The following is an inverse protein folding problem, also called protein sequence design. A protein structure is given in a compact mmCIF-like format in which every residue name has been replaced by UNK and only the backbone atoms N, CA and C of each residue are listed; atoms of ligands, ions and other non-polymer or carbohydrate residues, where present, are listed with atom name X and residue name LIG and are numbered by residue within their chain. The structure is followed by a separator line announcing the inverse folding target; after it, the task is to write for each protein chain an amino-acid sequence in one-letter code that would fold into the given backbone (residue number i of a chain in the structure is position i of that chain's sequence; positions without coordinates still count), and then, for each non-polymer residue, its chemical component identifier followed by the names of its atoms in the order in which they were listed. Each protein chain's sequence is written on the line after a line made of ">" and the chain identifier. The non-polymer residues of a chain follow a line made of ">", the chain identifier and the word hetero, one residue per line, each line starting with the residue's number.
data_IF_520054614300
#
_entry.id   IF_520054614300
#
_cell.length_a   1.000
_cell.length_b   1.000
_cell.length_c   1.000
_cell.angle_alpha   90.00
_cell.angle_beta   90.00
_cell.angle_gamma   90.00
#
_symmetry.space_group_name_H-M   'P 1'
#
loop_
_entity.id
_entity.type
_entity.pdbx_description
1 polymer ?
#
# COMPACT_ATOMS: atom_id res chain seq x y z
N UNK A 1 8.14 26.58 28.60
CA UNK A 1 9.04 25.80 27.66
C UNK A 1 8.53 24.16 27.90
N UNK A 2 7.44 24.10 26.96
CA UNK A 2 7.27 22.70 26.73
C UNK A 2 8.09 21.60 26.10
N UNK A 3 8.42 20.65 27.01
CA UNK A 3 9.03 19.74 26.41
C UNK A 3 8.68 19.16 24.98
N UNK A 4 9.90 18.99 24.06
CA UNK A 4 9.85 19.00 22.50
C UNK A 4 8.96 17.61 22.47
N UNK A 5 8.32 17.48 21.57
CA UNK A 5 6.84 16.07 21.63
C UNK A 5 8.29 15.81 20.48
N UNK A 6 8.99 13.79 20.98
CA UNK A 6 9.64 13.38 20.56
C UNK A 6 8.97 13.33 18.69
N UNK A 7 10.37 13.49 17.80
CA UNK A 7 9.79 12.87 16.41
C UNK A 7 9.07 11.79 16.62
N UNK A 8 8.09 11.68 14.96
CA UNK A 8 7.44 10.40 15.18
C UNK A 8 8.93 9.09 14.66
N UNK A 9 8.45 7.92 15.45
CA UNK A 9 9.35 6.82 14.93
C UNK A 9 9.69 7.18 13.51
N UNK A 10 10.39 6.56 13.12
CA UNK A 10 10.85 6.52 11.62
C UNK A 10 11.86 5.07 11.18
N UNK A 11 11.65 4.66 10.30
CA UNK A 11 12.44 3.62 9.85
C UNK A 11 13.91 3.29 9.89
N UNK A 12 14.30 2.81 10.45
CA UNK A 12 15.89 2.47 10.12
C UNK A 12 16.77 1.81 8.73
N UNK A 13 16.40 2.44 7.85
CA UNK A 13 16.94 1.61 6.14
C UNK A 13 18.53 1.19 6.12
N UNK A 14 19.16 1.26 7.23
CA UNK A 14 20.06 0.53 7.30
C UNK A 14 20.21 -0.92 8.48
N UNK A 15 19.30 -1.11 9.27
CA UNK A 15 18.75 -1.99 9.93
C UNK A 15 17.37 -2.68 9.28
N UNK A 16 17.50 -3.27 8.37
CA UNK A 16 16.31 -4.05 7.57
C UNK A 16 16.40 -5.60 7.56
N UNK A 17 15.42 -6.30 7.89
CA UNK A 17 15.24 -8.02 7.59
C UNK A 17 14.35 -8.04 6.30
N UNK A 18 15.10 -9.36 5.97
CA UNK A 18 14.49 -9.84 4.84
C UNK A 18 13.29 -10.89 5.32
N UNK A 19 13.38 -11.23 6.39
CA UNK A 19 12.22 -12.40 6.99
C UNK A 19 11.34 -11.77 7.78
N UNK A 20 10.12 -11.44 6.94
CA UNK A 20 8.92 -11.24 7.85
C UNK A 20 8.36 -12.43 8.72
N UNK A 21 8.31 -11.61 10.13
CA UNK A 21 7.80 -12.97 11.11
C UNK A 21 6.17 -13.07 10.78
N UNK A 22 5.66 -12.19 10.24
CA UNK A 22 4.63 -12.28 9.85
C UNK A 22 3.16 -13.00 8.84
N UNK A 23 2.33 -13.50 8.95
CA UNK A 23 1.50 -13.62 8.14
C UNK A 23 1.80 -12.70 7.17
N UNK A 24 1.28 -12.76 5.81
CA UNK A 24 1.15 -12.32 4.29
C UNK A 24 0.14 -13.07 3.61
N UNK A 25 -1.00 -11.99 3.25
CA UNK A 25 -1.75 -12.73 2.35
C UNK A 25 -1.77 -13.22 0.96
N UNK A 26 -2.22 -14.21 0.83
CA UNK A 26 -2.01 -15.07 -0.46
C UNK A 26 -2.44 -14.30 -1.35
N UNK A 27 -1.68 -13.73 -2.73
CA UNK A 27 -2.32 -13.28 -3.94
C UNK A 27 -1.20 -12.44 -4.49
N UNK A 28 -1.97 -11.52 -5.59
CA UNK A 28 -1.40 -10.49 -6.48
C UNK A 28 -1.03 -9.85 -5.76
N UNK A 29 0.45 -9.08 -5.96
CA UNK A 29 1.30 -7.26 -5.41
C UNK A 29 1.71 -7.04 -6.39
N UNK A 30 1.87 -5.76 -6.51
CA UNK A 30 2.44 -4.67 -7.45
C UNK A 30 3.66 -4.90 -7.18
N UNK A 31 4.28 -5.24 -8.50
CA UNK A 31 5.88 -5.24 -8.72
C UNK A 31 6.55 -3.97 -8.03
N UNK A 32 7.91 -4.20 -8.03
CA UNK A 32 8.40 -2.69 -7.54
C UNK A 32 8.89 -2.05 -8.88
N UNK A 33 9.46 -0.99 -8.41
CA UNK A 33 9.64 0.19 -9.50
C UNK A 33 9.08 1.14 -9.46
N UNK A 34 8.70 1.69 -10.87
CA UNK A 34 8.03 3.01 -11.06
C UNK A 34 6.26 2.44 -11.11
N UNK A 35 5.56 2.82 -10.25
CA UNK A 35 4.20 2.99 -10.16
C UNK A 35 3.58 4.43 -10.44
N UNK A 36 4.11 5.46 -10.28
CA UNK A 36 3.92 6.54 -10.82
C UNK A 36 2.15 6.69 -11.46
N UNK A 37 1.79 5.92 -12.76
CA UNK A 37 1.02 5.91 -13.31
C UNK A 37 0.08 5.06 -12.37
N UNK A 38 -0.10 4.20 -11.21
CA UNK A 38 -1.41 3.81 -10.43
C UNK A 38 -1.44 5.03 -9.35
N UNK A 39 -0.71 5.98 -9.02
CA UNK A 39 -0.68 7.10 -8.28
C UNK A 39 -1.28 8.33 -8.75
N UNK A 40 -1.55 8.35 -10.46
CA UNK A 40 -2.17 9.56 -10.39
C UNK A 40 -3.49 9.72 -10.66
N UNK A 41 -4.39 8.84 -10.29
CA UNK A 41 -5.54 8.79 -10.02
C UNK A 41 -6.54 7.93 -8.92
N UNK A 42 -7.66 8.23 -8.43
CA UNK A 42 -8.07 7.47 -7.57
C UNK A 42 -9.26 6.70 -8.45
N UNK A 43 -9.35 5.76 -8.82
CA UNK A 43 -9.99 4.90 -10.00
C UNK A 43 -9.91 3.28 -9.97
N UNK A 44 -9.66 3.27 -9.04
CA UNK A 44 -9.72 1.90 -7.99
C UNK A 44 -8.62 0.59 -8.78
N UNK A 45 -7.58 1.62 -9.55
CA UNK A 45 -6.06 0.94 -9.53
C UNK A 45 -5.24 0.63 -8.61
N UNK A 46 -4.75 -0.35 -7.85
CA UNK A 46 -3.85 0.25 -6.60
C UNK A 46 -2.47 0.05 -6.77
N UNK A 47 -2.04 0.47 -5.79
CA UNK A 47 -0.29 -0.04 -5.57
C UNK A 47 -0.78 -0.82 -4.37
N UNK A 48 -0.87 -2.27 -4.51
CA UNK A 48 -1.51 -3.58 -3.97
C UNK A 48 0.30 -3.85 -3.34
N UNK A 49 0.50 -3.51 -1.70
CA UNK A 49 1.87 -3.51 -0.94
C UNK A 49 1.56 -4.69 -0.12
N UNK A 50 2.75 -5.29 0.16
CA UNK A 50 2.42 -5.80 1.57
C UNK A 50 3.42 -5.77 2.79
N UNK A 51 3.72 -6.53 3.76
CA UNK A 51 4.93 -6.08 4.98
C UNK A 51 6.11 -5.55 4.40
N UNK A 52 6.96 -4.31 4.77
CA UNK A 52 7.91 -4.05 3.77
C UNK A 52 8.37 -3.64 2.91
N UNK A 53 7.14 -3.01 2.04
CA UNK A 53 6.79 -2.62 0.70
C UNK A 53 6.76 -1.25 1.09
N UNK A 54 7.24 -0.25 0.12
CA UNK A 54 7.14 1.20 0.54
C UNK A 54 6.97 2.01 -0.95
N UNK A 55 6.08 2.93 -0.62
CA UNK A 55 6.22 3.93 -1.77
C UNK A 55 7.02 5.22 -1.60
N UNK A 56 7.65 5.41 -2.31
CA UNK A 56 8.84 6.95 -1.92
C UNK A 56 8.36 8.00 -3.18
N UNK A 57 7.29 9.08 -2.56
CA UNK A 57 7.18 10.39 -3.45
C UNK A 57 8.79 11.29 -3.35
N UNK A 58 9.07 11.97 -4.42
CA UNK A 58 10.07 12.85 -4.54
C UNK A 58 9.55 13.89 -5.51
N UNK A 59 9.38 15.32 -4.66
CA UNK A 59 8.55 16.42 -5.85
C UNK A 59 10.25 17.41 -5.82
N UNK A 60 10.29 18.07 -7.01
CA UNK A 60 11.62 19.53 -7.02
C UNK A 60 10.70 20.43 -5.95
N UNK A 61 10.61 21.11 -4.96
CA UNK A 61 10.65 21.94 -4.11
C UNK A 61 10.92 23.61 -4.67
N UNK A 62 12.14 23.09 -5.55
CA UNK A 62 13.06 24.31 -6.46
C UNK A 62 11.26 24.99 -7.15
N UNK A 63 10.54 24.48 -7.57
CA UNK A 63 9.51 24.65 -8.73
C UNK A 63 8.39 25.53 -8.13
N UNK A 64 8.30 25.57 -6.58
CA UNK A 64 7.44 26.28 -5.96
C UNK A 64 7.06 27.46 -5.51
N UNK A 65 6.49 28.55 -5.81
CA UNK A 65 6.49 30.03 -5.46
C UNK A 65 7.38 30.13 -3.91
N UNK A 66 7.59 31.52 -4.08
CA UNK A 66 8.49 31.88 -2.90
C UNK A 66 7.78 32.26 -1.91
N UNK A 67 7.67 31.80 -0.65
CA UNK A 67 6.93 32.34 0.09
C UNK A 67 6.91 34.06 0.80
N UNK A 68 5.77 34.58 1.27
CA UNK A 68 5.90 35.74 1.87
C UNK A 68 6.73 35.52 3.19
N UNK A 69 6.73 36.75 3.58
CA UNK A 69 7.83 36.77 4.69
C UNK A 69 7.25 36.69 6.12
N UNK A 70 7.80 35.76 6.81
CA UNK A 70 7.43 35.10 8.17
C UNK A 70 6.02 33.77 8.06
N UNK A 71 6.36 33.29 6.72
CA UNK A 71 4.92 32.18 6.60
C UNK A 71 6.30 30.80 6.60
N UNK A 72 5.76 29.42 6.83
CA UNK A 72 6.03 28.27 6.84
C UNK A 72 5.34 27.61 6.39
N UNK A 73 6.02 26.85 5.19
CA UNK A 73 5.16 25.57 4.41
C UNK A 73 4.93 24.50 4.84
N UNK A 74 4.04 24.19 4.93
CA UNK A 74 3.84 22.72 5.40
C UNK A 74 3.09 21.92 4.69
N UNK A 75 4.14 20.68 4.50
CA UNK A 75 2.91 19.35 2.93
C UNK A 75 1.81 18.27 3.77
N UNK A 76 1.15 18.33 3.08
CA UNK A 76 0.24 17.13 3.44
C UNK A 76 0.34 16.12 2.08
N UNK A 77 0.40 14.61 2.92
CA UNK A 77 0.23 13.49 1.97
C UNK A 77 -1.19 13.72 2.51
N UNK A 78 -2.10 13.26 1.01
CA UNK A 78 -3.34 12.68 0.96
C UNK A 78 -3.30 11.06 0.00
N UNK A 79 -3.63 10.54 0.90
CA UNK A 79 -3.36 8.89 0.68
C UNK A 79 -4.86 8.50 0.37
N UNK A 80 -4.95 7.55 -1.05
CA UNK A 80 -6.48 7.36 -0.96
C UNK A 80 -6.51 5.74 -1.63
N UNK A 81 -7.12 4.59 -0.40
CA UNK A 81 -6.93 3.17 -0.56
C UNK A 81 -7.50 2.85 0.47
N UNK A 82 -7.22 1.25 0.46
CA UNK A 82 -7.95 0.59 1.44
C UNK A 82 -7.14 -0.15 2.56
N UNK A 83 -6.66 -0.41 3.42
CA UNK A 83 -5.87 -0.86 4.48
C UNK A 83 -7.14 -3.00 4.54
N UNK A 84 -6.12 -3.87 4.28
CA UNK A 84 -6.81 -5.29 4.44
C UNK A 84 -5.60 -5.70 5.52
N UNK A 85 -6.74 -6.20 6.76
CA UNK A 85 -6.16 -6.35 8.18
C UNK A 85 -6.09 -8.22 7.70
N UNK A 86 -5.30 -8.74 8.58
CA UNK A 86 -4.92 -9.82 8.63
C UNK A 86 -5.09 -10.28 10.24
N UNK A 87 -6.05 -10.22 10.54
CA UNK A 87 -6.74 -10.36 11.94
C UNK A 87 -7.61 -11.53 11.58
N UNK A 88 -7.65 -12.60 12.49
CA UNK A 88 -8.19 -14.01 12.51
C UNK A 88 -9.68 -13.41 12.59
N UNK A 89 -10.60 -12.49 13.14
CA UNK A 89 -11.77 -11.57 12.89
C UNK A 89 -12.14 -10.92 11.77
N UNK A 90 -11.07 -10.77 11.44
CA UNK A 90 -11.62 -9.63 9.88
C UNK A 90 -12.28 -10.82 8.80
N UNK A 91 -13.07 -10.73 8.15
CA UNK A 91 -13.68 -11.78 6.97
C UNK A 91 -12.97 -12.17 6.15
N UNK A 92 -11.75 -11.48 5.58
CA UNK A 92 -11.32 -12.07 4.61
C UNK A 92 -9.85 -11.71 4.64
N UNK A 93 -9.37 -12.20 5.70
CA UNK A 93 -7.72 -12.48 6.42
C UNK A 93 -6.66 -13.07 5.75
N UNK A 94 -7.04 -13.72 4.27
CA UNK A 94 -5.96 -14.53 3.96
C UNK A 94 -5.44 -14.42 2.64
N UNK A 95 -6.47 -13.87 1.87
CA UNK A 95 -6.28 -13.17 0.52
C UNK A 95 -6.27 -12.18 0.72
N UNK A 96 -5.24 -11.49 -0.71
CA UNK A 96 -5.76 -10.28 -1.27
C UNK A 96 -6.62 -9.48 -1.49
N UNK A 97 -7.36 -10.96 -2.45
CA UNK A 97 -8.59 -10.75 -3.35
C UNK A 97 -9.60 -11.53 -2.76
N UNK A 98 -10.88 -10.60 -2.55
CA UNK A 98 -11.06 -9.46 -3.33
C UNK A 98 -10.79 -8.50 -3.17
N UNK A 99 -10.74 -7.76 -4.07
CA UNK A 99 -9.95 -6.03 -3.95
C UNK A 99 -11.06 -5.11 -3.68
N UNK A 100 -11.32 -4.78 -2.52
CA UNK A 100 -12.44 -3.51 -2.34
C UNK A 100 -12.33 -2.61 -3.62
N UNK A 101 -12.89 -1.52 -3.57
CA UNK A 101 -13.18 -0.51 -4.95
C UNK A 101 -14.17 0.26 -4.18
N UNK A 102 -14.22 2.03 -4.38
CA UNK A 102 -15.01 2.84 -4.15
C UNK A 102 -16.39 2.79 -4.54
N UNK A 103 -17.22 1.56 -5.47
CA UNK A 103 -18.22 1.69 -5.63
C UNK A 103 -19.08 0.89 -4.98
N UNK A 104 -18.04 -0.04 -4.20
CA UNK A 104 -18.84 -0.87 -3.37
C UNK A 104 -19.81 -0.75 -1.82
N UNK A 105 -20.97 -1.07 -1.81
CA UNK A 105 -21.74 -1.32 -0.86
C UNK A 105 -20.93 -1.39 0.53
N UNK A 106 -20.73 -2.26 0.84
CA UNK A 106 -19.58 -2.67 1.88
C UNK A 106 -18.23 -3.48 1.49
N UNK A 107 -17.59 -3.87 2.36
CA UNK A 107 -16.69 -5.25 2.03
C UNK A 107 -16.55 -5.65 2.96
N UNK A 108 -16.96 -7.13 3.32
CA UNK A 108 -16.64 -7.58 1.77
C UNK A 108 -18.00 -7.33 1.28
N UNK A 109 -17.73 -7.30 0.14
CA UNK A 109 -18.71 -7.46 -0.58
C UNK A 109 -19.60 -8.38 -1.27
N UNK A 110 -21.02 -8.54 -1.70
CA UNK A 110 -21.46 -10.03 -1.72
C UNK A 110 -21.47 -9.81 -3.36
N UNK A 111 -21.92 -11.40 -3.96
CA UNK A 111 -22.13 -12.22 -5.02
C UNK A 111 -22.56 -11.09 -6.33
N UNK A 112 -23.41 -10.17 -5.74
CA UNK A 112 -24.02 -9.15 -6.88
C UNK A 112 -23.40 -8.01 -7.35
N UNK A 113 -21.98 -7.99 -6.29
CA UNK A 113 -20.63 -7.03 -6.98
C UNK A 113 -19.65 -7.32 -7.09
N UNK A 114 -18.93 -6.47 -7.91
CA UNK A 114 -17.46 -6.73 -8.44
C UNK A 114 -16.44 -5.84 -8.63
N UNK A 115 -15.32 -6.13 -8.32
CA UNK A 115 -14.21 -5.52 -8.58
C UNK A 115 -14.64 -5.11 -10.18
N UNK A 116 -13.92 -3.59 -10.07
CA UNK A 116 -14.31 -3.84 -11.73
C UNK A 116 -12.74 -4.34 -12.69
N UNK A 117 -13.66 -4.62 -14.06
CA UNK A 117 -12.77 -6.00 -14.74
C UNK A 117 -12.87 -5.08 -16.14
N UNK A 118 -12.92 -4.06 -15.96
CA UNK A 118 -12.42 -3.44 -17.53
C UNK A 118 -10.94 -4.18 -18.77
N UNK A 119 -11.26 -3.37 -19.85
CA UNK A 119 -9.76 -4.09 -19.95
C UNK A 119 -8.72 -3.15 -19.65
N UNK A 120 -8.81 -1.84 -18.99
CA UNK A 120 -7.63 -0.91 -18.37
C UNK A 120 -7.10 -1.93 -17.14
N UNK A 121 -8.53 -2.26 -16.47
CA UNK A 121 -8.04 -2.85 -15.15
C UNK A 121 -7.36 -4.59 -15.23
N UNK A 122 -7.84 -4.69 -15.98
CA UNK A 122 -6.62 -5.98 -16.74
C UNK A 122 -5.44 -5.71 -17.11
N UNK A 123 -5.42 -4.88 -17.85
CA UNK A 123 -4.16 -4.63 -18.22
C UNK A 123 -3.29 -3.90 -16.71
N UNK A 124 -3.81 -3.36 -16.41
CA UNK A 124 -3.07 -2.81 -14.66
C UNK A 124 -2.46 -4.02 -14.08
N UNK A 125 -3.50 -4.98 -14.17
CA UNK A 125 -2.88 -6.28 -12.90
C UNK A 125 -2.45 -7.17 -13.97
N UNK A 126 -2.28 -7.18 -15.31
CA UNK A 126 -0.61 -7.51 -16.01
C UNK A 126 0.09 -7.11 -15.55
N UNK A 127 0.02 -5.86 -16.10
CA UNK A 127 1.37 -4.93 -16.01
C UNK A 127 2.18 -4.65 -14.52
N UNK A 128 1.42 -4.59 -13.67
CA UNK A 128 1.63 -4.22 -12.57
C UNK A 128 1.91 -5.39 -11.33
N UNK A 129 0.36 -6.28 -11.35
CA UNK A 129 0.36 -7.36 -10.09
C UNK A 129 0.82 -8.59 -10.16
N UNK A 130 2.31 -8.15 -10.41
CA UNK A 130 3.26 -9.05 -11.11
C UNK A 130 3.84 -10.58 -9.98
N UNK A 131 3.99 -9.71 -8.83
CA UNK A 131 4.36 -10.84 -7.43
C UNK A 131 3.47 -11.59 -6.56
N UNK A 132 3.95 -12.55 -6.84
CA UNK A 132 3.06 -13.52 -6.02
C UNK A 132 3.27 -14.30 -4.99
N UNK A 133 2.02 -14.21 -4.01
CA UNK A 133 2.39 -14.65 -3.33
C UNK A 133 1.66 -16.38 -2.75
N UNK A 134 1.95 -17.61 -2.91
CA UNK A 134 1.12 -18.61 -2.35
C UNK A 134 1.18 -18.96 -1.41
N UNK A 135 1.59 -18.70 0.08
CA UNK A 135 1.98 -19.09 1.76
C UNK A 135 2.87 -18.34 1.91
N UNK A 136 2.30 -17.91 3.24
CA UNK A 136 2.92 -16.74 4.42
C UNK A 136 3.75 -17.22 5.22
N UNK A 137 3.57 -18.19 5.89
CA UNK A 137 3.93 -19.56 6.82
C UNK A 137 4.91 -19.89 6.82
N UNK A 138 6.74 -19.58 6.99
CA UNK A 138 7.35 -20.17 6.92
C UNK A 138 7.08 -21.63 7.65
N UNK A 139 7.98 -22.82 7.19
CA UNK A 139 7.71 -24.24 7.76
C UNK A 139 8.59 -23.29 9.10
N UNK A 140 8.50 -24.55 10.19
CA UNK A 140 9.22 -24.32 11.48
C UNK A 140 10.29 -24.27 11.80
N UNK A 141 10.94 -24.77 10.26
CA UNK A 141 12.22 -24.85 10.43
C UNK A 141 13.42 -24.30 9.86
N UNK A 142 12.72 -23.13 9.72
CA UNK A 142 13.77 -22.05 9.41
C UNK A 142 14.76 -21.11 10.36
N UNK A 143 14.29 -21.89 11.93
CA UNK A 143 15.22 -21.42 12.51
C UNK A 143 16.38 -21.94 13.31
N UNK A 144 17.56 -22.26 12.29
CA UNK A 144 18.70 -23.20 12.19
C UNK A 144 19.75 -22.18 11.83
#
# INVERSE_FOLDING_TARGET
>A
MHAGHPAPLTYDYARVSKVSPWKTMAGHYTREGDVQELLAAADDMFVVARDGDEVALTFDASELAPLPEGWTRTYFLRADGYSKEMDINSAIPDTVEPLPFHGMTGYPYGEDEQYPDTPEHRQYREDYNTRVVVRSVPLLEASR
#
